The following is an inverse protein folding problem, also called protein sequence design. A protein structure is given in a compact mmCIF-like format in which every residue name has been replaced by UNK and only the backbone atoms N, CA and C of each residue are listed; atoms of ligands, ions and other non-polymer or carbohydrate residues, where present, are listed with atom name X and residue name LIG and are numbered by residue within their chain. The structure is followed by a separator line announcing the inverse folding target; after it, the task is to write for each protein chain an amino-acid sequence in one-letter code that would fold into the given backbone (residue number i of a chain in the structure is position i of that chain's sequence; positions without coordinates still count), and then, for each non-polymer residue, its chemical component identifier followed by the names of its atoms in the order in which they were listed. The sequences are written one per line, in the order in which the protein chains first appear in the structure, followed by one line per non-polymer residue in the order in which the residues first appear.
data_IF_752505193610
#
_entry.id   IF_752505193610
#
_cell.length_a   1.000
_cell.length_b   1.000
_cell.length_c   1.000
_cell.angle_alpha   90.00
_cell.angle_beta   90.00
_cell.angle_gamma   90.00
#
_symmetry.space_group_name_H-M   'P 1'
#
loop_
_entity.id
_entity.type
_entity.pdbx_description
1 polymer ?
#
# COMPACT_ATOMS: atom_id res chain seq x y z
N UNK A 1 -23.95 26.81 -4.43
CA UNK A 1 -24.77 27.02 -6.17
C UNK A 1 -24.04 25.80 -7.00
N UNK A 2 -24.88 25.42 -7.58
CA UNK A 2 -24.56 24.27 -8.76
C UNK A 2 -23.30 25.07 -9.52
N UNK A 3 -22.37 23.93 -10.11
CA UNK A 3 -21.20 24.37 -10.77
C UNK A 3 -19.85 23.54 -10.86
N UNK A 4 -19.07 24.00 -11.24
CA UNK A 4 -17.82 22.80 -11.68
C UNK A 4 -17.90 21.69 -11.25
N UNK A 5 -16.96 20.46 -11.10
CA UNK A 5 -16.86 19.74 -10.47
C UNK A 5 -16.20 19.19 -10.84
N UNK A 6 -14.48 18.79 -10.10
CA UNK A 6 -13.34 17.97 -11.11
C UNK A 6 -12.49 18.81 -12.07
N UNK A 7 -11.75 18.46 -12.48
CA UNK A 7 -10.53 18.54 -13.38
C UNK A 7 -10.00 20.00 -12.67
N UNK A 8 -9.28 19.47 -11.96
CA UNK A 8 -8.42 20.55 -10.39
C UNK A 8 -7.33 19.51 -10.28
N UNK A 9 -6.53 20.28 -10.01
CA UNK A 9 -4.94 19.39 -9.29
C UNK A 9 -5.54 19.16 -8.06
N UNK A 10 -5.52 18.03 -7.75
CA UNK A 10 -5.06 17.07 -6.49
C UNK A 10 -4.16 16.60 -6.07
N UNK A 11 -3.39 16.77 -4.63
CA UNK A 11 -2.58 15.63 -4.07
C UNK A 11 -2.78 14.75 -3.00
N UNK A 12 -2.77 13.65 -3.57
CA UNK A 12 -2.64 12.43 -2.42
C UNK A 12 -1.53 12.50 -1.62
N UNK A 13 -1.29 12.59 -0.22
CA UNK A 13 -0.13 12.11 0.45
C UNK A 13 0.22 10.65 1.12
N UNK A 14 0.85 10.29 1.45
CA UNK A 14 1.60 9.00 1.99
C UNK A 14 0.81 7.74 1.46
N UNK A 15 0.85 7.65 0.12
CA UNK A 15 0.91 6.79 -0.81
C UNK A 15 2.40 5.71 -0.17
N UNK A 16 2.03 3.94 -0.10
CA UNK A 16 3.22 3.58 0.09
C UNK A 16 3.75 2.86 -1.82
N UNK A 17 5.40 2.94 -1.99
CA UNK A 17 5.60 2.29 -2.86
C UNK A 17 5.71 0.23 -2.70
N UNK A 18 4.97 -0.01 -3.01
CA UNK A 18 5.07 -1.80 -3.27
C UNK A 18 6.00 -2.31 -3.39
N UNK A 19 6.12 -1.68 -5.01
CA UNK A 19 6.46 -2.74 -5.89
C UNK A 19 7.41 -1.80 -6.99
N UNK A 20 8.60 -2.17 -7.59
CA UNK A 20 9.06 -1.53 -8.94
C UNK A 20 9.79 -2.42 -9.74
N UNK A 21 9.45 -1.94 -10.78
CA UNK A 21 10.12 -2.68 -11.97
C UNK A 21 10.91 -1.91 -12.72
N UNK A 22 12.06 -1.90 -12.84
CA UNK A 22 13.04 -1.17 -13.43
C UNK A 22 13.50 -0.97 -15.03
N UNK A 23 13.11 -2.61 -15.27
CA UNK A 23 13.22 -3.12 -17.25
C UNK A 23 12.12 -2.07 -17.74
N UNK A 24 10.99 -2.33 -17.13
CA UNK A 24 9.64 -1.62 -17.79
C UNK A 24 9.54 -0.22 -17.26
N UNK A 25 10.30 0.63 -16.40
CA UNK A 25 10.16 1.48 -15.55
C UNK A 25 8.66 1.67 -14.69
N UNK A 26 8.29 0.48 -14.21
CA UNK A 26 6.72 1.03 -13.61
C UNK A 26 7.01 0.78 -12.35
N UNK A 27 6.28 1.60 -11.44
CA UNK A 27 5.86 1.75 -9.52
C UNK A 27 4.59 1.50 -9.49
N UNK A 28 4.68 0.46 -8.43
CA UNK A 28 3.19 -0.02 -7.59
C UNK A 28 2.91 0.56 -6.52
N UNK A 29 1.65 1.42 -6.54
CA UNK A 29 1.56 2.44 -5.62
C UNK A 29 0.71 1.77 -4.80
N UNK A 30 0.41 1.54 -3.46
CA UNK A 30 -0.94 1.39 -2.61
C UNK A 30 -1.49 2.31 -2.60
N UNK A 31 -3.09 1.83 -3.04
CA UNK A 31 -4.22 2.71 -2.92
C UNK A 31 -4.69 3.29 -4.68
N UNK A 32 -5.34 4.79 -4.58
CA UNK A 32 -5.98 5.09 -5.86
C UNK A 32 -5.30 6.80 -5.97
N UNK A 33 -4.83 6.75 -7.22
CA UNK A 33 -4.46 7.74 -7.91
C UNK A 33 -5.13 8.72 -8.26
N UNK A 34 -5.36 10.19 -7.98
CA UNK A 34 -6.20 11.17 -9.00
C UNK A 34 -6.46 11.02 -10.01
N UNK A 35 -7.28 11.11 -11.22
CA UNK A 35 -7.33 11.65 -12.23
C UNK A 35 -7.71 9.99 -13.56
N UNK A 36 -7.87 10.13 -14.42
CA UNK A 36 -8.22 8.90 -15.47
C UNK A 36 -6.62 7.84 -15.50
N UNK A 37 -7.49 6.97 -16.06
CA UNK A 37 -6.12 6.03 -16.66
C UNK A 37 -5.36 6.38 -17.60
N UNK A 38 -3.71 6.66 -18.00
CA UNK A 38 -3.29 7.42 -19.04
C UNK A 38 -3.01 8.74 -18.82
N UNK A 39 -3.54 9.43 -17.82
CA UNK A 39 -3.55 10.93 -17.54
C UNK A 39 -1.79 11.63 -16.63
N UNK A 40 -1.39 12.02 -17.07
CA UNK A 40 0.18 12.90 -16.17
C UNK A 40 -0.42 13.05 -14.98
N UNK A 41 1.09 12.57 -14.42
CA UNK A 41 0.87 12.56 -12.65
C UNK A 41 2.30 12.90 -11.94
N UNK A 42 1.94 13.90 -11.19
CA UNK A 42 3.15 14.54 -10.44
C UNK A 42 3.28 14.16 -9.38
N UNK A 43 4.52 13.09 -9.52
CA UNK A 43 4.85 12.11 -8.07
C UNK A 43 6.19 13.10 -7.59
N UNK A 44 6.07 13.28 -6.14
CA UNK A 44 7.35 13.67 -5.29
C UNK A 44 7.38 13.13 -3.93
N UNK A 45 8.39 12.73 -3.23
CA UNK A 45 8.49 12.55 -2.07
C UNK A 45 7.34 13.17 -0.80
N UNK A 46 7.26 12.03 -0.06
CA UNK A 46 6.02 12.98 0.79
C UNK A 46 6.38 13.90 1.71
N UNK A 47 5.16 15.44 2.13
CA UNK A 47 5.69 15.65 2.69
C UNK A 47 5.41 15.81 4.31
N UNK A 48 5.44 14.27 4.72
CA UNK A 48 5.31 14.07 6.03
C UNK A 48 6.48 13.83 6.92
N UNK A 49 7.19 14.56 8.01
CA UNK A 49 8.16 13.87 7.98
C UNK A 49 8.02 12.56 8.68
N UNK A 50 7.57 11.86 9.32
CA UNK A 50 7.29 10.56 9.81
C UNK A 50 7.28 9.24 8.73
N UNK A 51 7.04 10.19 7.86
CA UNK A 51 7.12 8.93 6.09
C UNK A 51 7.98 9.42 5.01
N UNK A 52 8.98 10.19 5.40
CA UNK A 52 10.16 10.52 4.25
C UNK A 52 11.17 9.61 4.30
N UNK A 53 11.15 9.48 3.47
CA UNK A 53 12.63 8.12 3.15
C UNK A 53 13.96 8.61 3.78
N UNK A 54 14.27 7.92 4.54
CA UNK A 54 15.80 8.87 5.22
C UNK A 54 17.15 8.76 4.47
N UNK A 55 17.36 7.92 3.52
CA UNK A 55 18.20 7.54 2.75
C UNK A 55 18.18 7.51 1.23
N UNK A 56 17.60 8.65 0.50
CA UNK A 56 16.96 8.37 -0.90
C UNK A 56 18.39 8.28 -1.44
N UNK A 57 18.29 8.18 -2.92
CA UNK A 57 19.23 8.45 -4.20
C UNK A 57 19.56 9.91 -4.48
N UNK A 58 20.89 10.35 -4.26
CA UNK A 58 21.26 12.16 -4.25
C UNK A 58 21.89 11.93 -5.67
N UNK A 59 21.81 12.59 -6.27
CA UNK A 59 20.36 13.55 -6.81
C UNK A 59 19.65 12.95 -7.41
N UNK A 60 19.78 11.71 -7.69
CA UNK A 60 18.79 10.96 -8.49
C UNK A 60 19.64 9.38 -8.62
N UNK A 61 18.44 8.41 -8.69
CA UNK A 61 19.28 6.69 -9.43
C UNK A 61 19.90 7.03 -10.11
N UNK A 62 21.15 6.32 -10.45
CA UNK A 62 22.46 6.32 -11.47
C UNK A 62 22.33 4.88 -11.96
N UNK A 63 21.20 3.89 -12.86
CA UNK A 63 21.64 2.86 -13.02
C UNK A 63 22.83 2.02 -13.56
N UNK A 64 23.66 2.69 -13.91
CA UNK A 64 25.12 1.90 -13.63
C UNK A 64 26.06 1.85 -12.61
N UNK A 65 25.42 2.84 -11.82
CA UNK A 65 26.45 2.36 -10.32
C UNK A 65 25.38 1.88 -9.10
N UNK A 66 24.22 2.04 -9.49
CA UNK A 66 23.07 1.94 -8.06
C UNK A 66 22.84 0.70 -7.89
N UNK A 67 22.40 0.15 -9.46
CA UNK A 67 21.78 -0.74 -9.72
C UNK A 67 22.39 -2.13 -8.95
N UNK A 68 23.75 -2.60 -9.40
CA UNK A 68 24.61 -3.21 -8.76
C UNK A 68 24.81 -3.50 -7.45
N UNK A 69 24.88 -2.53 -6.90
CA UNK A 69 24.45 -2.12 -4.75
C UNK A 69 23.10 -2.69 -4.70
N UNK A 70 21.67 -2.30 -5.55
CA UNK A 70 20.46 -2.18 -5.01
C UNK A 70 19.90 -3.93 -4.96
N UNK A 71 20.91 -4.68 -6.31
CA UNK A 71 20.97 -6.11 -6.67
C UNK A 71 20.63 -6.60 -5.23
N UNK A 72 22.64 -6.58 -4.47
CA UNK A 72 22.72 -7.39 -3.44
C UNK A 72 21.74 -7.24 -1.64
N UNK A 73 20.81 -6.63 -1.96
CA UNK A 73 19.85 -6.24 -0.84
C UNK A 73 19.42 -7.37 -0.06
N UNK A 74 19.32 -8.61 -1.09
CA UNK A 74 18.68 -9.60 -0.19
C UNK A 74 20.09 -10.26 0.81
N UNK A 75 21.24 -9.97 0.54
CA UNK A 75 22.60 -10.42 1.42
C UNK A 75 22.28 -9.74 2.87
N UNK A 76 21.26 -8.49 3.15
CA UNK A 76 21.20 -7.84 4.20
C UNK A 76 19.96 -8.13 4.89
N UNK A 77 19.56 -8.85 6.11
CA UNK A 77 18.38 -9.38 6.80
C UNK A 77 18.39 -8.42 6.69
N UNK A 78 18.49 -7.00 7.05
CA UNK A 78 17.56 -5.88 7.87
C UNK A 78 17.49 -5.34 6.55
N UNK A 79 17.62 -5.73 5.59
CA UNK A 79 16.85 -4.53 3.93
C UNK A 79 15.46 -4.61 4.12
N UNK A 80 14.72 -2.89 3.73
CA UNK A 80 13.71 -2.88 3.71
C UNK A 80 12.94 -3.85 2.52
N UNK A 81 13.31 -3.74 1.45
CA UNK A 81 13.52 -4.01 0.23
C UNK A 81 13.80 -5.66 0.17
N UNK A 82 13.21 -6.11 -1.08
CA UNK A 82 13.65 -7.82 -1.68
C UNK A 82 13.76 -7.62 -3.18
N UNK A 83 15.10 -8.45 -3.65
CA UNK A 83 14.77 -8.17 -5.21
C UNK A 83 14.97 -9.52 -5.37
N UNK A 84 13.39 -9.98 -5.97
CA UNK A 84 13.26 -11.35 -7.06
C UNK A 84 12.62 -10.92 -8.08
N UNK A 85 13.14 -12.02 -8.86
CA UNK A 85 12.39 -11.26 -10.62
C UNK A 85 12.78 -11.06 -11.60
N UNK A 86 13.80 -10.02 -10.86
CA UNK A 86 13.43 -8.75 -11.92
C UNK A 86 13.52 -7.75 -11.30
N UNK A 87 12.63 -7.38 -9.83
CA UNK A 87 11.97 -6.67 -9.57
C UNK A 87 11.78 -5.98 -7.84
N UNK A 88 12.00 -5.15 -7.68
CA UNK A 88 12.14 -4.85 -5.89
C UNK A 88 10.70 -5.27 -5.38
N UNK A 89 10.57 -5.07 -4.34
CA UNK A 89 9.46 -5.55 -3.46
C UNK A 89 9.63 -5.02 -1.97
N UNK A 90 9.07 -4.02 -2.00
CA UNK A 90 9.00 -3.82 -0.42
C UNK A 90 8.47 -4.80 0.67
N UNK A 91 8.23 -5.90 0.27
CA UNK A 91 7.65 -6.96 1.35
C UNK A 91 7.45 -8.52 0.61
N UNK A 92 7.89 -9.33 1.02
CA UNK A 92 7.91 -10.74 0.64
C UNK A 92 6.68 -10.79 0.02
N UNK A 93 7.06 -11.28 -1.18
CA UNK A 93 5.18 -11.43 -1.68
C UNK A 93 5.78 -13.50 -1.56
N UNK A 94 6.34 -13.77 -1.26
CA UNK A 94 7.11 -14.99 -1.76
C UNK A 94 6.32 -15.94 -0.26
N UNK A 95 5.11 -15.35 0.52
CA UNK A 95 5.06 -16.16 1.82
C UNK A 95 4.32 -17.19 1.34
N UNK A 96 4.82 -18.16 2.30
CA UNK A 96 3.96 -19.09 2.39
C UNK A 96 2.63 -19.36 2.57
N UNK A 97 1.44 -20.08 2.33
CA UNK A 97 0.14 -19.93 2.51
C UNK A 97 0.02 -20.06 3.90
N UNK A 98 -1.03 -18.88 4.61
CA UNK A 98 -1.04 -18.09 5.65
C UNK A 98 -1.87 -19.41 6.28
N UNK A 99 -1.51 -20.27 7.16
CA UNK A 99 -2.03 -21.71 7.85
C UNK A 99 -2.88 -21.19 9.04
N UNK A 100 -4.11 -21.21 9.45
CA UNK A 100 -4.54 -20.82 10.59
C UNK A 100 -4.58 -22.24 11.37
N UNK A 101 -2.97 -22.18 12.59
CA UNK A 101 -3.08 -23.46 13.16
C UNK A 101 -4.31 -23.22 14.40
N UNK A 102 -5.16 -22.45 14.57
CA UNK A 102 -5.66 -22.62 15.50
C UNK A 102 -7.24 -22.31 15.27
N UNK A 103 -8.37 -23.02 15.03
CA UNK A 103 -9.74 -22.35 15.00
C UNK A 103 -9.95 -21.19 15.30
N UNK A 104 -10.21 -20.81 14.30
CA UNK A 104 -10.88 -18.93 14.60
C UNK A 104 -12.28 -18.86 15.37
N UNK A 105 -11.81 -18.82 16.20
CA UNK A 105 -13.48 -18.50 16.94
C UNK A 105 -14.20 -17.36 16.38
N UNK A 106 -14.63 -17.60 15.56
CA UNK A 106 -15.93 -16.92 14.64
C UNK A 106 -16.84 -16.46 16.12
N UNK A 107 -16.94 -15.07 16.43
CA UNK A 107 -18.16 -14.76 17.83
C UNK A 107 -19.49 -14.75 16.49
N UNK A 108 -19.92 -15.81 16.87
CA UNK A 108 -21.01 -15.68 16.30
C UNK A 108 -21.72 -15.21 17.10
N UNK A 109 -22.50 -13.86 16.12
CA UNK A 109 -23.27 -12.33 16.81
C UNK A 109 -24.36 -13.49 16.80
N UNK A 110 -25.07 -14.18 17.40
CA UNK A 110 -26.07 -14.94 17.38
C UNK A 110 -27.41 -13.69 18.48
N UNK A 111 -27.69 -13.33 17.50
CA UNK A 111 -28.75 -11.51 17.78
C UNK A 111 -29.78 -13.13 18.86
N UNK A 112 -29.82 -12.79 20.34
CA UNK A 112 -30.37 -13.02 21.64
C UNK A 112 -31.80 -12.93 20.87
N UNK A 113 -32.88 -13.20 20.21
CA UNK A 113 -34.33 -13.20 19.99
C UNK A 113 -35.01 -13.14 21.12
N UNK A 114 -34.43 -13.63 22.57
CA UNK A 114 -35.99 -14.04 23.33
C UNK A 114 -35.53 -12.34 24.41
N UNK A 115 -35.10 -11.54 23.84
CA UNK A 115 -35.19 -9.93 24.75
C UNK A 115 -36.14 -9.27 23.91
N UNK A 116 -37.13 -9.98 22.91
CA UNK A 116 -38.26 -9.21 22.56
C UNK A 116 -39.38 -8.26 23.44
N UNK A 117 -39.17 -7.37 23.40
CA UNK A 117 -40.70 -6.80 24.83
C UNK A 117 -41.70 -7.21 24.33
N UNK A 118 -42.69 -7.94 25.25
CA UNK A 118 -43.60 -8.51 24.88
C UNK A 118 -44.99 -7.24 25.28
N UNK A 119 -45.56 -6.11 24.45
CA UNK A 119 -46.04 -5.31 25.20
C UNK A 119 -47.02 -5.68 25.55
N UNK A 120 -47.41 -5.86 26.85
CA UNK A 120 -48.53 -6.27 27.78
C UNK A 120 -49.82 -5.12 27.81
N UNK A 121 -51.25 -5.34 27.08
CA UNK A 121 -52.48 -4.72 26.62
C UNK A 121 -53.00 -4.67 27.65
N UNK A 122 -52.96 -4.00 28.45
CA UNK A 122 -54.65 -3.62 30.06
C UNK A 122 -55.51 -3.87 29.08
N UNK A 123 -56.27 -4.56 29.70
CA UNK A 123 -57.55 -5.25 29.94
C UNK A 123 -58.44 -3.44 30.90
#
# INVERSE_FOLDING_TARGET
MPGHMGYEWRSIPGLEVLRINPEKQVMYVNGSVPGETGEILLIKDCYHDEKKVQYPHFPTFSYEKDFEAETNCNDDPYSPFVYEDGEFFARRMTMPSIVFTEPENFKTTKRDKTKAKTAKVKK
#
